data_IF_503702186478
#
_entry.id   IF_503702186478
#
_cell.length_a   1.000
_cell.length_b   1.000
_cell.length_c   1.000
_cell.angle_alpha   90.00
_cell.angle_beta   90.00
_cell.angle_gamma   90.00
#
_symmetry.space_group_name_H-M   'P 1'
#
loop_
_entity.id
_entity.type
_entity.pdbx_description
1 polymer ?
#
# COMPACT_ATOMS: atom_id res chain seq x y z
N UNK A 1 19.20 -4.16 15.48
CA UNK A 1 19.33 -3.98 17.00
C UNK A 1 19.71 -2.66 17.80
N UNK A 2 19.09 -1.81 19.01
CA UNK A 2 19.44 -0.49 19.24
C UNK A 2 18.45 -0.41 20.47
N UNK A 3 17.93 -1.92 21.11
CA UNK A 3 16.69 -1.47 22.54
C UNK A 3 17.70 -1.23 23.52
N UNK A 4 19.59 -1.51 23.46
CA UNK A 4 20.48 -0.92 24.67
C UNK A 4 20.93 0.17 24.66
N UNK A 5 20.43 1.21 23.00
CA UNK A 5 21.02 2.67 23.63
C UNK A 5 19.71 3.29 24.46
N UNK A 6 18.38 2.65 24.03
CA UNK A 6 17.45 3.46 25.34
C UNK A 6 17.16 3.19 26.32
N UNK A 7 17.94 1.78 26.61
CA UNK A 7 17.87 1.22 28.06
C UNK A 7 19.32 1.82 28.73
N UNK A 8 20.09 1.66 28.46
CA UNK A 8 21.20 2.23 28.70
C UNK A 8 21.41 3.96 29.11
N UNK A 9 20.60 5.06 28.26
CA UNK A 9 20.45 6.29 28.66
C UNK A 9 19.13 6.52 29.92
N UNK A 10 18.55 5.72 29.68
CA UNK A 10 17.09 5.40 30.92
C UNK A 10 17.99 5.49 32.39
N UNK A 11 18.86 4.36 32.22
CA UNK A 11 19.69 3.45 33.86
C UNK A 11 20.54 5.07 34.07
N UNK A 12 21.05 5.96 33.43
CA UNK A 12 21.58 6.76 33.72
C UNK A 12 21.51 8.39 33.52
N UNK A 13 20.06 8.50 34.26
CA UNK A 13 19.46 10.09 33.73
C UNK A 13 20.43 10.95 32.57
N UNK A 14 20.91 10.57 31.89
CA UNK A 14 21.40 10.99 30.93
C UNK A 14 20.98 11.42 29.41
N UNK A 15 20.82 12.52 28.74
CA UNK A 15 20.39 12.99 27.70
C UNK A 15 21.21 12.39 26.31
N UNK A 16 20.46 11.37 25.37
CA UNK A 16 20.73 10.57 24.67
C UNK A 16 21.65 11.79 23.58
N UNK A 17 22.79 10.84 23.17
CA UNK A 17 23.67 11.49 22.26
C UNK A 17 23.38 11.51 20.84
N UNK A 18 22.96 12.65 19.97
CA UNK A 18 22.47 12.86 18.79
C UNK A 18 22.94 11.82 17.69
N UNK A 19 23.78 10.89 17.81
CA UNK A 19 24.02 9.60 17.21
C UNK A 19 22.55 8.59 17.22
N UNK A 20 22.31 8.71 18.39
CA UNK A 20 21.64 7.27 18.77
C UNK A 20 19.68 8.10 18.59
N UNK A 21 20.11 9.80 18.80
CA UNK A 21 18.30 10.15 18.80
C UNK A 21 17.64 10.09 17.44
N UNK A 22 18.60 10.41 16.74
CA UNK A 22 18.14 10.49 15.03
C UNK A 22 17.68 9.38 14.52
N UNK A 23 18.07 8.00 14.72
CA UNK A 23 18.00 6.55 14.16
C UNK A 23 16.56 6.12 14.77
N UNK A 24 16.30 6.70 16.28
CA UNK A 24 15.13 6.53 17.27
C UNK A 24 14.32 7.25 16.93
N UNK A 25 14.08 8.79 16.54
CA UNK A 25 12.79 9.23 15.35
C UNK A 25 12.99 9.35 14.48
N UNK A 26 13.66 8.14 13.36
CA UNK A 26 13.08 7.48 12.14
C UNK A 26 12.07 6.28 12.54
N UNK A 27 12.94 5.73 13.23
CA UNK A 27 12.31 4.07 13.56
C UNK A 27 10.60 4.74 14.18
N UNK A 28 10.47 5.63 15.17
CA UNK A 28 9.17 5.89 16.16
C UNK A 28 8.64 6.90 14.69
N UNK A 29 8.77 7.93 14.16
CA UNK A 29 7.85 8.11 12.91
C UNK A 29 7.60 7.17 11.87
N UNK A 30 8.18 6.35 11.37
CA UNK A 30 8.03 5.28 10.84
C UNK A 30 6.97 4.15 11.16
N UNK A 31 7.15 4.01 12.27
CA UNK A 31 5.89 3.35 12.67
C UNK A 31 4.62 3.84 13.09
N UNK A 32 4.63 5.28 13.67
CA UNK A 32 3.41 6.48 13.46
C UNK A 32 2.82 6.54 12.21
N UNK A 33 3.47 6.54 10.83
CA UNK A 33 3.34 7.09 9.80
C UNK A 33 2.60 5.27 9.29
N UNK A 34 3.37 4.04 10.07
CA UNK A 34 2.54 2.65 9.39
C UNK A 34 1.04 2.90 10.59
N UNK A 35 0.92 3.15 11.58
CA UNK A 35 -0.14 3.44 11.89
C UNK A 35 -1.46 4.15 11.63
N UNK A 36 -0.63 5.33 11.52
CA UNK A 36 -1.63 5.74 10.38
C UNK A 36 -2.11 6.16 9.30
N UNK A 37 -1.26 5.13 8.28
CA UNK A 37 -1.41 4.54 7.22
C UNK A 37 -2.40 3.53 7.07
N UNK A 38 -2.59 2.22 8.24
CA UNK A 38 -3.77 1.51 8.59
C UNK A 38 -4.62 2.34 8.95
N UNK A 39 -4.84 3.37 9.61
CA UNK A 39 -6.19 4.51 9.42
C UNK A 39 -6.74 4.87 8.24
N UNK A 40 -5.92 4.94 7.30
CA UNK A 40 -6.66 5.90 6.08
C UNK A 40 -7.61 4.67 5.40
N UNK A 41 -7.17 3.30 5.14
CA UNK A 41 -8.14 2.83 4.01
C UNK A 41 -9.29 1.86 5.25
N UNK A 42 -8.85 1.53 6.67
CA UNK A 42 -9.87 1.12 7.53
C UNK A 42 -11.33 1.47 7.92
N UNK A 43 -11.54 3.13 7.23
CA UNK A 43 -12.85 3.46 7.68
C UNK A 43 -13.90 2.54 6.40
N UNK A 44 -13.28 2.70 5.65
CA UNK A 44 -13.90 2.30 4.26
C UNK A 44 -14.09 0.88 4.22
N UNK A 45 -13.01 0.08 5.28
CA UNK A 45 -13.26 -1.76 5.46
C UNK A 45 -14.32 -1.40 6.71
N UNK A 46 -14.24 -0.22 7.50
CA UNK A 46 -15.87 -0.65 8.23
C UNK A 46 -16.92 -0.43 7.70
N UNK A 47 -16.92 0.58 7.13
CA UNK A 47 -18.15 0.82 6.53
C UNK A 47 -18.61 -0.65 5.62
N UNK A 48 -17.64 -1.27 4.67
CA UNK A 48 -18.32 -2.33 4.26
C UNK A 48 -18.63 -3.28 4.91
N UNK A 49 -17.67 -3.35 5.74
CA UNK A 49 -18.50 -4.75 7.02
C UNK A 49 -19.82 -4.01 7.96
N UNK A 50 -19.76 -3.17 8.45
CA UNK A 50 -21.25 -2.00 8.53
C UNK A 50 -22.54 -2.74 7.78
N UNK A 51 -22.46 -1.93 6.77
CA UNK A 51 -23.23 -1.93 5.33
C UNK A 51 -23.50 -3.46 4.95
N UNK A 52 -22.95 -3.98 5.12
CA UNK A 52 -22.34 -5.52 3.89
C UNK A 52 -22.71 -5.44 3.07
N UNK A 53 -22.46 -4.25 2.51
CA UNK A 53 -22.86 -3.52 0.88
C UNK A 53 -21.54 -2.93 0.58
N UNK A 54 -20.95 -2.59 -0.99
CA UNK A 54 -19.99 -2.29 -2.06
C UNK A 54 -21.00 -1.59 -2.89
N UNK A 55 -22.29 -0.55 -2.58
CA UNK A 55 -23.39 -0.16 -3.68
C UNK A 55 -22.32 0.92 -3.65
N UNK A 56 -21.96 2.10 -4.65
CA UNK A 56 -21.53 3.37 -5.00
C UNK A 56 -19.69 3.03 -4.67
N UNK A 57 -19.46 1.89 -4.66
CA UNK A 57 -17.72 1.44 -4.55
C UNK A 57 -17.96 0.81 -6.38
N UNK A 58 -16.63 1.75 -7.28
CA UNK A 58 -15.79 1.28 -7.90
C UNK A 58 -15.00 0.28 -7.47
N UNK A 59 -15.26 -0.59 -8.59
CA UNK A 59 -14.43 -2.23 -8.27
C UNK A 59 -13.04 -1.45 -8.70
N UNK A 60 -13.22 -1.14 -9.67
CA UNK A 60 -12.19 -1.14 -11.06
C UNK A 60 -10.90 0.14 -10.58
N UNK A 61 -11.32 1.17 -9.65
CA UNK A 61 -10.58 2.20 -8.68
C UNK A 61 -9.84 1.30 -7.83
N UNK A 62 -10.61 0.60 -7.22
CA UNK A 62 -9.62 -0.21 -6.07
C UNK A 62 -8.54 -1.18 -6.64
N UNK A 63 -8.65 -2.19 -8.01
CA UNK A 63 -8.17 -2.44 -8.50
C UNK A 63 -6.92 -1.94 -9.31
N UNK A 64 -7.50 -0.75 -9.77
CA UNK A 64 -6.04 0.25 -10.09
C UNK A 64 -4.75 0.79 -8.91
N UNK A 65 -5.51 1.24 -7.75
CA UNK A 65 -4.57 1.18 -6.68
C UNK A 65 -3.70 0.31 -6.35
N UNK A 66 -4.38 -0.66 -6.29
CA UNK A 66 -3.50 -1.85 -5.87
C UNK A 66 -2.29 -2.11 -6.90
N UNK A 67 -2.82 -2.12 -8.33
CA UNK A 67 -1.74 -2.18 -9.19
C UNK A 67 -0.65 -1.05 -9.25
N UNK A 68 -1.08 0.15 -8.95
CA UNK A 68 -0.64 1.55 -9.02
C UNK A 68 0.88 1.31 -7.76
N UNK A 69 -0.25 0.87 -6.45
CA UNK A 69 0.99 0.44 -5.00
C UNK A 69 1.94 -1.11 -5.42
N UNK A 70 1.19 -1.60 -6.53
CA UNK A 70 2.55 -3.02 -6.24
C UNK A 70 3.22 -2.38 -7.50
N UNK A 71 3.29 -1.74 -8.40
CA UNK A 71 4.59 -0.92 -9.56
C UNK A 71 5.28 -0.04 -8.61
N UNK A 72 4.72 1.03 -7.61
CA UNK A 72 5.30 1.66 -6.96
C UNK A 72 6.49 0.92 -6.06
N UNK A 73 5.93 -0.30 -5.44
CA UNK A 73 6.84 -1.54 -4.41
C UNK A 73 7.93 -2.04 -5.18
N UNK A 74 7.71 -2.66 -5.82
CA UNK A 74 8.41 -3.12 -7.29
C UNK A 74 9.71 -2.01 -7.66
N UNK A 75 9.20 -0.84 -8.04
CA UNK A 75 10.16 -0.34 -8.20
C UNK A 75 11.40 0.27 -7.09
N UNK A 76 10.83 0.26 -5.56
CA UNK A 76 11.74 0.76 -4.62
C UNK A 76 12.58 -0.39 -4.20
N UNK A 77 12.28 -1.81 -4.57
CA UNK A 77 12.97 -2.86 -4.05
C UNK A 77 14.14 -3.30 -5.36
N UNK A 78 14.09 -2.30 -6.81
CA UNK A 78 14.35 -2.71 -7.82
C UNK A 78 15.83 -1.54 -7.83
N UNK A 79 15.42 -0.36 -7.10
CA UNK A 79 16.66 0.33 -7.03
C UNK A 79 16.92 0.15 -6.02
N UNK A 80 16.77 -0.82 -4.69
CA UNK A 80 17.49 -1.04 -3.75
C UNK A 80 17.32 -0.63 -2.35
N UNK A 81 16.17 0.29 -2.40
CA UNK A 81 16.23 1.27 -1.40
C UNK A 81 15.95 0.25 0.33
N UNK A 82 16.35 1.29 1.31
CA UNK A 82 15.91 0.84 2.40
C UNK A 82 14.58 0.51 2.70
N UNK A 83 14.36 -0.47 3.49
CA UNK A 83 13.17 -0.76 4.32
C UNK A 83 12.42 0.73 4.66
N UNK A 84 12.91 1.48 5.51
CA UNK A 84 12.49 2.87 6.19
C UNK A 84 11.69 3.57 4.92
N UNK A 85 11.90 3.36 3.38
CA UNK A 85 12.00 4.12 2.27
C UNK A 85 10.33 3.33 1.53
N UNK A 86 10.30 1.95 1.63
CA UNK A 86 9.05 1.76 0.96
C UNK A 86 8.41 0.62 1.93
N UNK A 87 8.46 1.00 3.37
CA UNK A 87 7.87 -0.06 4.33
C UNK A 87 6.32 0.24 4.33
N UNK A 88 6.02 1.78 4.46
CA UNK A 88 4.64 2.15 4.97
C UNK A 88 3.86 1.43 3.52
N UNK A 89 4.34 1.46 1.99
CA UNK A 89 3.77 1.42 0.43
C UNK A 89 3.58 -0.38 0.67
N UNK A 90 4.87 -1.10 1.67
CA UNK A 90 4.63 -2.43 1.49
C UNK A 90 2.69 -2.47 2.44
N UNK A 91 3.05 -1.75 3.59
CA UNK A 91 1.89 -2.35 4.23
C UNK A 91 0.52 -1.41 3.66
N UNK A 92 0.57 -0.24 2.84
CA UNK A 92 -0.49 -0.11 2.55
C UNK A 92 -1.36 -0.76 0.92
N UNK A 93 -0.26 -1.40 0.53
CA UNK A 93 -0.28 -2.28 -0.58
C UNK A 93 -0.93 -3.79 0.21
N UNK A 94 -0.73 -4.12 1.43
CA UNK A 94 -1.28 -5.41 1.78
C UNK A 94 -2.90 -5.29 1.81
N UNK A 95 -3.13 -3.69 2.56
CA UNK A 95 -4.14 -3.20 3.13
C UNK A 95 -5.21 -3.38 2.01
N UNK A 96 -4.36 -2.38 0.94
CA UNK A 96 -5.07 -2.73 -0.34
C UNK A 96 -6.15 -4.08 -0.78
N UNK A 97 -4.80 -4.94 -0.83
CA UNK A 97 -4.93 -6.13 -1.29
C UNK A 97 -6.24 -6.81 -0.10
N UNK A 98 -6.18 -6.31 0.73
CA UNK A 98 -7.52 -7.35 1.70
C UNK A 98 -8.84 -6.34 1.35
N UNK A 99 -8.73 -5.14 1.52
CA UNK A 99 -9.78 -4.07 0.93
C UNK A 99 -10.54 -4.42 -0.72
N UNK A 100 -9.39 -4.87 -1.37
CA UNK A 100 -10.16 -5.62 -2.79
C UNK A 100 -11.32 -7.21 -2.68
N UNK A 101 -10.54 -7.99 -1.80
CA UNK A 101 -10.81 -9.06 -1.36
C UNK A 101 -12.21 -9.16 -0.98
N UNK A 102 -12.45 -8.53 0.18
CA UNK A 102 -13.44 -7.84 0.63
C UNK A 102 -14.90 -6.91 -0.08
N UNK A 103 -14.18 -6.22 -1.16
CA UNK A 103 -15.51 -6.21 -2.32
C UNK A 103 -15.58 -6.93 -2.95
N UNK A 104 -14.65 -7.81 -3.67
CA UNK A 104 -15.02 -9.46 -4.23
C UNK A 104 -16.17 -10.47 -3.85
N UNK A 105 -16.08 -9.93 -2.32
CA UNK A 105 -16.51 -10.88 -1.58
C UNK A 105 -18.02 -10.29 -1.14
N UNK A 106 -18.50 -8.82 -1.38
CA UNK A 106 -19.91 -8.46 -1.55
C UNK A 106 -20.58 -8.14 -2.75
N UNK A 107 -19.26 -8.28 -3.75
CA UNK A 107 -20.12 -7.62 -4.66
C UNK A 107 -20.76 -8.87 -6.07
N UNK A 108 -20.97 -10.27 -4.94
CA UNK A 108 -21.72 -10.90 -5.73
C UNK A 108 -22.63 -10.82 -6.47
N UNK A 109 -23.29 -11.49 -7.97
CA UNK A 109 -22.24 -12.63 -8.50
C UNK A 109 -21.43 -11.17 -9.00
N UNK A 110 -19.91 -11.68 -8.95
CA UNK A 110 -18.78 -11.69 -9.73
C UNK A 110 -18.95 -11.77 -11.73
N UNK A 111 -19.08 -10.59 -12.51
CA UNK A 111 -18.64 -10.83 -13.64
C UNK A 111 -17.53 -12.08 -14.20
N UNK A 112 -17.41 -12.27 -15.23
CA UNK A 112 -16.16 -13.44 -15.77
C UNK A 112 -14.92 -12.58 -16.05
N UNK A 113 -15.52 -10.49 -16.28
CA UNK A 113 -14.23 -10.19 -16.32
C UNK A 113 -13.80 -9.42 -15.53
N UNK A 114 -14.40 -9.62 -14.24
CA UNK A 114 -13.59 -9.24 -13.02
C UNK A 114 -12.34 -10.23 -12.42
N UNK A 115 -12.87 -11.86 -12.79
CA UNK A 115 -12.59 -12.94 -12.26
C UNK A 115 -11.09 -13.08 -13.28
N UNK A 116 -11.18 -12.44 -14.78
CA UNK A 116 -9.96 -12.65 -15.41
C UNK A 116 -9.07 -11.83 -14.90
N UNK A 117 -9.26 -10.71 -14.25
CA UNK A 117 -8.13 -9.45 -14.44
C UNK A 117 -7.82 -9.91 -12.85
N UNK A 118 -8.56 -10.38 -11.76
CA UNK A 118 -7.91 -10.87 -11.02
C UNK A 118 -7.07 -12.09 -10.52
N UNK A 119 -7.45 -12.94 -11.92
CA UNK A 119 -6.27 -13.78 -12.28
C UNK A 119 -4.87 -13.64 -12.68
N UNK A 120 -5.24 -12.58 -13.84
CA UNK A 120 -3.95 -11.91 -14.63
C UNK A 120 -3.48 -10.74 -13.19
N UNK A 121 -4.03 -10.52 -12.42
CA UNK A 121 -3.02 -9.85 -11.24
C UNK A 121 -2.10 -10.67 -10.55
N UNK A 122 -2.38 -11.68 -10.09
CA UNK A 122 -2.06 -12.73 -9.25
C UNK A 122 -0.88 -13.42 -10.45
N UNK A 123 -1.11 -13.73 -11.23
CA UNK A 123 0.08 -13.98 -12.26
C UNK A 123 1.34 -13.12 -12.13
N UNK A 124 0.72 -11.56 -12.53
CA UNK A 124 1.87 -10.62 -13.17
C UNK A 124 2.29 -10.05 -11.95
N UNK A 125 1.80 -9.41 -11.06
CA UNK A 125 2.38 -9.30 -9.77
C UNK A 125 3.58 -9.88 -9.14
N UNK A 126 3.24 -10.76 -8.43
CA UNK A 126 4.89 -12.05 -8.07
C UNK A 126 6.17 -11.72 -9.13
N UNK A 127 5.69 -11.45 -10.47
CA UNK A 127 6.93 -11.51 -11.57
C UNK A 127 7.34 -9.67 -11.32
N UNK A 128 6.52 -8.94 -11.32
CA UNK A 128 7.07 -7.43 -11.46
C UNK A 128 7.73 -7.39 -10.45
N UNK A 129 6.95 -7.72 -8.59
CA UNK A 129 7.88 -7.92 -7.53
C UNK A 129 9.12 -8.36 -7.49
N UNK A 130 9.44 -9.42 -8.46
CA UNK A 130 10.43 -10.12 -8.16
C UNK A 130 11.55 -9.26 -9.23
N UNK A 131 11.04 -8.29 -9.72
CA UNK A 131 12.27 -7.81 -10.75
C UNK A 131 12.53 -7.72 -12.03
N UNK A 132 11.99 -9.06 -12.49
CA UNK A 132 12.47 -9.35 -13.54
C UNK A 132 11.90 -9.32 -14.79
N UNK A 133 11.34 -7.89 -14.76
CA UNK A 133 11.21 -6.57 -16.05
C UNK A 133 12.44 -5.66 -16.58
N UNK A 134 12.31 -5.22 -17.86
CA UNK A 134 12.87 -4.35 -18.31
C UNK A 134 13.16 -3.31 -17.03
N UNK A 135 14.58 -2.81 -17.13
CA UNK A 135 14.67 -1.94 -16.09
C UNK A 135 13.79 -0.46 -16.71
N UNK A 136 13.98 0.00 -18.36
CA UNK A 136 12.87 0.93 -19.04
C UNK A 136 12.10 1.19 -19.16
N UNK A 137 11.45 -0.71 -18.61
CA UNK A 137 9.71 -0.70 -19.14
C UNK A 137 9.03 0.21 -16.65
N UNK A 138 10.00 -0.65 -15.96
CA UNK A 138 9.93 -0.15 -14.85
C UNK A 138 10.09 1.10 -14.57
N UNK A 139 10.81 2.22 -15.14
CA UNK A 139 10.95 4.02 -15.00
C UNK A 139 9.65 4.23 -15.80
N UNK A 140 9.38 3.91 -16.97
CA UNK A 140 8.08 3.87 -17.53
C UNK A 140 6.62 3.64 -16.84
N UNK A 141 5.78 2.82 -16.43
CA UNK A 141 5.67 2.45 -15.71
C UNK A 141 5.30 3.43 -14.26
N UNK A 142 6.44 3.41 -13.77
CA UNK A 142 6.30 4.32 -12.59
C UNK A 142 6.13 5.72 -12.99
N UNK A 143 6.61 5.91 -14.07
CA UNK A 143 6.15 7.67 -14.11
C UNK A 143 4.73 7.61 -14.67
N UNK A 144 3.62 6.78 -14.77
CA UNK A 144 2.54 6.41 -15.05
C UNK A 144 1.98 6.38 -13.84
N UNK A 145 2.70 6.46 -13.14
CA UNK A 145 1.68 5.52 -11.71
C UNK A 145 0.68 6.60 -11.28
N UNK A 146 0.99 7.77 -11.11
CA UNK A 146 0.13 8.92 -10.82
C UNK A 146 -0.90 8.99 -11.80
N UNK A 147 -0.71 8.46 -13.13
CA UNK A 147 -1.91 8.72 -14.16
C UNK A 147 -2.62 7.62 -13.80
N UNK A 148 -2.30 6.57 -13.34
CA UNK A 148 -3.14 5.32 -12.66
C UNK A 148 -3.89 5.52 -11.40
N UNK A 149 -3.07 6.34 -10.27
CA UNK A 149 -4.03 6.84 -9.40
C UNK A 149 -4.57 7.54 -9.59
N UNK A 150 -4.65 8.80 -10.65
CA UNK A 150 -5.62 10.00 -10.89
C UNK A 150 -6.81 9.04 -11.51
N UNK A 151 -6.98 8.49 -12.67
CA UNK A 151 -7.86 7.44 -13.00
C UNK A 151 -8.43 6.87 -11.86
N UNK A 152 -7.68 5.69 -10.97
CA UNK A 152 -8.40 5.29 -10.25
C UNK A 152 -9.53 6.32 -9.46
N UNK A 153 -9.12 7.50 -8.87
CA UNK A 153 -9.75 8.52 -8.45
C UNK A 153 -10.87 9.50 -9.09
N UNK A 154 -11.09 9.35 -10.69
CA UNK A 154 -11.77 9.40 -11.20
C UNK A 154 -13.25 8.63 -11.18
N UNK A 155 -12.75 7.19 -11.41
CA UNK A 155 -13.51 6.17 -11.54
C UNK A 155 -14.62 5.83 -10.31
N UNK A 156 -14.12 5.92 -9.44
CA UNK A 156 -14.53 6.24 -7.85
C UNK A 156 -15.36 7.37 -7.81
N UNK A 157 -15.22 8.34 -7.97
CA UNK A 157 -15.94 9.85 -8.01
C UNK A 157 -17.27 9.62 -9.48
N UNK A 158 -16.59 8.80 -10.19
CA UNK A 158 -18.28 8.78 -11.37
C UNK A 158 -19.07 7.74 -10.73
N UNK A 159 -18.30 6.78 -10.24
CA UNK A 159 -19.54 5.39 -9.50
C UNK A 159 -20.37 5.89 -8.20
N UNK A 160 -19.78 6.85 -7.64
CA UNK A 160 -20.57 8.28 -6.49
C UNK A 160 -21.24 9.10 -6.58
N UNK A 161 -21.52 9.75 -8.00
CA UNK A 161 -22.62 10.27 -8.61
C UNK A 161 -23.80 9.57 -9.28
N UNK A 162 -23.41 8.42 -9.64
CA UNK A 162 -24.23 7.98 -10.62
C UNK A 162 -25.03 6.59 -10.04
#
# INVERSE_FOLDING_TARGET
MDFSCAVGSLLHVKVPEKDCLLPLISKLLGYCIVAASTTVKLPQIIKILKHRSVRGLSVVAFELDVVGYTIALAYCLHKGLPFSAYGELTFILIQAIILIAMIYYYSQPLGTKTWVRALLYCVLAPTILAGQIDPVLFEVLYAFQLAIFFFAKIAQIWNNFS
#
